data_IF_815959157511
#
_entry.id   IF_815959157511
#
_cell.length_a   1.000
_cell.length_b   1.000
_cell.length_c   1.000
_cell.angle_alpha   90.00
_cell.angle_beta   90.00
_cell.angle_gamma   90.00
#
_symmetry.space_group_name_H-M   'P 1'
#
loop_
_entity.id
_entity.type
_entity.pdbx_description
1 polymer ?
#
# COMPACT_ATOMS: atom_id res chain seq x y z
N UNK A 1 9.23 -8.03 11.47
CA UNK A 1 7.68 -8.26 10.97
C UNK A 1 6.76 -9.67 11.48
N UNK A 2 7.51 -10.66 11.49
CA UNK A 2 6.31 -11.50 12.42
C UNK A 2 6.18 -11.54 13.40
N UNK A 3 7.06 -11.27 14.37
CA UNK A 3 6.86 -10.09 15.82
C UNK A 3 6.07 -9.61 15.86
N UNK A 4 6.11 -8.37 14.73
CA UNK A 4 5.54 -7.15 15.06
C UNK A 4 3.72 -7.83 14.71
N UNK A 5 3.60 -8.75 13.91
CA UNK A 5 2.17 -9.22 13.46
C UNK A 5 1.79 -9.28 14.60
N UNK A 6 2.21 -10.76 15.38
CA UNK A 6 2.33 -10.76 16.66
C UNK A 6 1.43 -10.32 17.85
N UNK A 7 2.48 -8.92 18.02
CA UNK A 7 2.00 -7.83 18.64
C UNK A 7 0.87 -6.70 18.07
N UNK A 8 0.70 -6.70 17.05
CA UNK A 8 -0.73 -5.88 16.26
C UNK A 8 -1.92 -6.53 17.02
N UNK A 9 -1.52 -8.19 16.94
CA UNK A 9 -2.82 -9.35 17.03
C UNK A 9 -3.26 -8.78 18.55
N UNK A 10 -2.41 -8.95 19.22
CA UNK A 10 -2.50 -9.14 21.01
C UNK A 10 -2.98 -7.59 21.32
N UNK A 11 -2.32 -6.60 20.72
CA UNK A 11 -2.53 -5.08 20.96
C UNK A 11 -4.41 -5.15 20.74
N UNK A 12 -4.92 -5.40 19.15
CA UNK A 12 -6.22 -5.19 18.98
C UNK A 12 -7.26 -6.26 19.90
N UNK A 13 -6.29 -7.34 19.94
CA UNK A 13 -7.32 -8.33 20.55
C UNK A 13 -7.41 -7.54 22.02
N UNK A 14 -7.02 -7.20 22.88
CA UNK A 14 -6.99 -6.79 24.17
C UNK A 14 -7.15 -7.59 24.99
N UNK A 15 -6.42 -8.74 24.97
CA UNK A 15 -7.00 -10.19 26.03
C UNK A 15 -8.66 -10.27 26.16
N UNK A 16 -9.10 -10.04 24.79
CA UNK A 16 -10.59 -10.32 24.55
C UNK A 16 -11.52 -9.26 24.89
N UNK A 17 -11.30 -8.17 25.19
CA UNK A 17 -12.07 -6.90 25.20
C UNK A 17 -12.13 -6.16 24.27
N UNK A 18 -11.21 -6.20 23.18
CA UNK A 18 -10.52 -5.90 21.81
C UNK A 18 -11.71 -6.82 20.17
N UNK A 19 -11.09 -6.58 19.65
CA UNK A 19 -12.03 -7.25 18.28
C UNK A 19 -11.63 -8.39 18.08
N UNK A 20 -12.95 -9.34 17.36
CA UNK A 20 -12.64 -10.04 17.33
C UNK A 20 -11.61 -11.18 16.31
N UNK A 21 -11.04 -11.99 16.70
CA UNK A 21 -10.19 -12.64 16.37
C UNK A 21 -9.91 -13.06 15.07
N UNK A 22 -11.01 -13.31 14.20
CA UNK A 22 -10.86 -13.50 12.55
C UNK A 22 -10.93 -12.19 11.68
N UNK A 23 -11.42 -11.69 12.57
CA UNK A 23 -11.51 -9.70 11.92
C UNK A 23 -9.76 -9.37 11.87
N UNK A 24 -9.38 -9.48 12.98
CA UNK A 24 -7.92 -8.95 12.74
C UNK A 24 -6.71 -9.93 11.85
N UNK A 25 -7.22 -11.16 11.81
CA UNK A 25 -6.22 -12.00 11.20
C UNK A 25 -6.93 -11.82 9.74
N UNK A 26 -7.96 -11.72 9.22
CA UNK A 26 -8.18 -11.16 7.85
C UNK A 26 -7.46 -9.81 7.65
N UNK A 27 -7.42 -8.71 8.39
CA UNK A 27 -6.63 -7.45 7.91
C UNK A 27 -5.00 -7.48 7.76
N UNK A 28 -4.96 -8.24 9.38
CA UNK A 28 -3.11 -9.18 9.22
C UNK A 28 -2.85 -9.44 8.12
N UNK A 29 -3.48 -10.42 6.82
CA UNK A 29 -3.72 -11.33 6.00
C UNK A 29 -3.50 -9.98 4.90
N UNK A 30 -4.38 -8.91 5.04
CA UNK A 30 -4.02 -7.82 4.08
C UNK A 30 -3.28 -7.38 4.18
N UNK A 31 -2.55 -7.07 5.35
CA UNK A 31 -1.19 -5.80 5.46
C UNK A 31 0.08 -6.85 5.09
N UNK A 32 -0.44 -8.07 5.66
CA UNK A 32 0.97 -8.97 5.22
C UNK A 32 1.33 -9.06 3.44
N UNK A 33 -0.20 -9.21 2.91
CA UNK A 33 0.10 -9.18 1.26
C UNK A 33 0.49 -7.50 0.71
N UNK A 34 0.30 -6.33 2.22
CA UNK A 34 0.58 -5.11 1.35
C UNK A 34 2.18 -4.67 1.03
N UNK A 35 2.75 -5.48 2.38
CA UNK A 35 4.34 -5.50 2.97
C UNK A 35 5.43 -5.27 1.36
N UNK A 36 5.30 -6.55 0.79
CA UNK A 36 5.92 -6.28 -0.30
C UNK A 36 6.14 -4.75 -1.28
N UNK A 37 4.42 -4.36 -1.48
CA UNK A 37 4.72 -2.91 -2.19
C UNK A 37 5.45 -1.80 -1.24
N UNK A 38 4.95 -1.83 -0.58
CA UNK A 38 5.60 -0.96 0.71
C UNK A 38 7.02 -1.47 0.67
N UNK A 39 7.85 -1.72 0.18
CA UNK A 39 9.15 -2.44 0.05
C UNK A 39 10.01 -1.87 -1.26
N UNK A 40 8.98 -1.51 -2.22
CA UNK A 40 9.14 -1.13 -3.26
C UNK A 40 9.67 0.08 -3.48
N UNK A 41 11.19 0.41 -4.46
CA UNK A 41 12.02 2.10 -4.26
C UNK A 41 10.78 2.75 -5.24
N UNK A 42 10.70 3.93 -4.53
CA UNK A 42 9.92 5.24 -5.24
C UNK A 42 10.05 5.28 -6.73
N UNK A 43 11.15 5.05 -7.65
CA UNK A 43 11.33 4.83 -8.57
C UNK A 43 10.77 3.92 -9.33
N UNK A 44 10.81 2.63 -9.14
CA UNK A 44 9.69 1.70 -9.53
C UNK A 44 8.16 1.16 -9.30
N UNK A 45 7.35 2.05 -8.24
CA UNK A 45 6.69 2.33 -7.56
C UNK A 45 5.97 3.43 -8.39
N UNK A 46 6.75 4.37 -8.92
CA UNK A 46 6.31 5.54 -9.95
C UNK A 46 5.89 5.28 -11.20
N UNK A 47 6.52 3.83 -11.91
CA UNK A 47 6.69 3.00 -13.05
C UNK A 47 5.17 2.70 -12.97
N UNK A 48 5.30 1.78 -11.89
CA UNK A 48 4.13 1.22 -11.52
C UNK A 48 2.66 1.67 -11.91
N UNK A 49 2.67 2.96 -10.89
CA UNK A 49 1.64 3.94 -10.83
C UNK A 49 1.29 4.68 -12.39
N UNK A 50 2.49 4.84 -13.37
CA UNK A 50 2.75 5.25 -14.70
C UNK A 50 1.23 3.89 -15.10
N UNK A 51 1.86 2.96 -15.48
CA UNK A 51 1.25 1.81 -15.90
C UNK A 51 -0.11 1.24 -15.97
N UNK A 52 -0.59 1.50 -14.08
CA UNK A 52 -2.08 1.45 -13.98
C UNK A 52 -2.54 1.92 -14.29
N UNK A 53 -2.32 3.79 -14.64
CA UNK A 53 -3.31 4.14 -14.78
C UNK A 53 -3.48 4.76 -16.58
N UNK A 54 -2.39 4.28 -17.29
CA UNK A 54 -2.22 4.52 -18.65
C UNK A 54 -2.65 3.04 -19.46
N UNK A 55 -2.58 1.73 -18.65
CA UNK A 55 -2.30 0.62 -18.96
C UNK A 55 -3.89 -0.11 -18.34
N UNK A 56 -4.25 0.53 -17.26
CA UNK A 56 -4.68 -0.53 -16.30
C UNK A 56 -3.81 -1.28 -15.07
N UNK A 57 -4.47 -1.97 -14.01
CA UNK A 57 -3.55 -2.76 -13.24
C UNK A 57 -3.64 -3.83 -13.30
N UNK A 58 -4.21 -4.44 -14.96
CA UNK A 58 -4.35 -6.00 -14.98
C UNK A 58 -2.63 -6.27 -15.25
N UNK A 59 -2.05 -5.10 -16.14
CA UNK A 59 -0.62 -5.56 -16.48
C UNK A 59 0.58 -5.50 -15.33
N UNK A 60 0.00 -4.89 -13.62
CA UNK A 60 0.72 -5.52 -12.53
C UNK A 60 0.39 -6.46 -11.99
N UNK A 61 -0.40 -7.38 -12.80
CA UNK A 61 -0.90 -8.84 -12.06
C UNK A 61 0.44 -9.72 -11.91
N UNK A 62 0.73 -10.35 -11.03
CA UNK A 62 1.07 -12.18 -11.38
C UNK A 62 -0.32 -12.81 -12.18
N UNK A 63 0.12 -13.99 -13.04
CA UNK A 63 -0.42 -14.91 -13.43
C UNK A 63 -1.64 -15.34 -12.48
N UNK A 64 -1.77 -15.45 -11.24
CA UNK A 64 -2.40 -16.44 -9.99
C UNK A 64 -3.33 -15.68 -9.49
N UNK A 65 -3.62 -14.44 -10.31
CA UNK A 65 -4.48 -13.35 -10.07
C UNK A 65 -5.37 -13.64 -8.63
N UNK A 66 -4.98 -13.49 -7.16
CA UNK A 66 -5.78 -13.86 -6.17
C UNK A 66 -6.79 -12.24 -5.68
N UNK A 67 -8.13 -12.60 -5.17
CA UNK A 67 -9.35 -11.59 -4.38
C UNK A 67 -8.64 -10.93 -3.40
N UNK A 68 -7.61 -9.64 -3.97
CA UNK A 68 -7.05 -8.95 -2.61
C UNK A 68 -5.72 -8.04 -4.10
N UNK A 69 -5.80 -7.78 -4.55
CA UNK A 69 -4.49 -7.65 -6.15
C UNK A 69 -4.42 -5.55 -5.02
N UNK A 70 -3.02 -5.91 -4.03
CA UNK A 70 -2.13 -5.12 -3.38
C UNK A 70 -1.62 -3.98 -4.56
N UNK A 71 -1.40 -4.16 -6.07
CA UNK A 71 -1.07 -3.63 -7.02
C UNK A 71 -2.21 -2.77 -7.78
N UNK A 72 -3.48 -2.66 -7.03
CA UNK A 72 -4.36 -1.57 -7.67
C UNK A 72 -4.13 -0.22 -7.50
N UNK A 73 -4.09 0.86 -8.37
CA UNK A 73 -3.48 2.43 -8.84
C UNK A 73 -4.07 3.51 -7.41
N UNK A 74 -4.92 2.71 -6.57
CA UNK A 74 -5.33 3.40 -5.40
C UNK A 74 -4.48 3.10 -4.04
N UNK A 75 -4.02 1.71 -4.33
CA UNK A 75 -2.96 1.57 -3.21
C UNK A 75 -1.46 1.96 -3.84
N UNK A 76 -1.26 1.50 -5.04
CA UNK A 76 0.30 2.26 -5.36
C UNK A 76 0.35 3.40 -4.85
N UNK A 77 -0.96 4.13 -5.08
CA UNK A 77 -0.84 6.07 -5.03
C UNK A 77 -1.09 5.92 -3.63
N UNK A 78 -1.24 5.45 -2.42
CA UNK A 78 -1.64 5.57 -1.21
C UNK A 78 -0.06 5.24 -0.89
N UNK A 79 0.29 4.12 -0.58
CA UNK A 79 1.79 3.89 -0.49
C UNK A 79 2.64 5.15 -1.31
N UNK A 80 2.71 5.51 -2.52
CA UNK A 80 3.81 6.62 -3.11
C UNK A 80 3.63 8.11 -2.05
N UNK A 81 2.29 8.44 -1.74
CA UNK A 81 1.89 9.70 -1.26
C UNK A 81 2.65 9.39 0.67
N UNK A 82 3.03 8.23 0.91
CA UNK A 82 3.61 8.49 2.07
C UNK A 82 4.84 8.33 2.10
N UNK A 83 5.46 8.60 1.14
CA UNK A 83 7.37 8.04 0.43
C UNK A 83 7.79 9.97 0.79
N UNK A 84 8.68 9.44 1.90
CA UNK A 84 9.55 10.91 1.96
C UNK A 84 10.30 11.38 0.58
N UNK A 85 10.45 10.68 -0.03
CA UNK A 85 11.29 10.78 -1.21
C UNK A 85 10.64 11.98 -2.11
N UNK A 86 11.80 12.74 -2.69
CA UNK A 86 11.46 14.21 -3.29
C UNK A 86 10.84 13.87 -4.66
N UNK A 87 11.37 12.75 -5.72
CA UNK A 87 10.72 12.05 -6.68
C UNK A 87 9.28 12.55 -6.52
N UNK A 88 9.28 11.12 -6.07
CA UNK A 88 7.36 10.74 -6.25
C UNK A 88 6.69 11.93 -5.85
N UNK A 89 7.20 12.73 -4.78
CA UNK A 89 6.38 14.04 -4.78
C UNK A 89 6.12 14.76 -5.81
N UNK A 90 7.12 15.51 -6.47
CA UNK A 90 7.67 15.80 -7.33
C UNK A 90 6.80 15.61 -8.22
N UNK A 91 6.26 14.43 -8.84
CA UNK A 91 5.44 13.69 -9.83
C UNK A 91 4.17 14.12 -9.21
N UNK A 92 3.52 13.48 -8.14
CA UNK A 92 2.69 13.71 -7.77
C UNK A 92 2.02 14.81 -7.97
N UNK A 93 2.71 16.14 -7.36
CA UNK A 93 2.23 17.31 -7.80
C UNK A 93 1.82 18.02 -9.04
N UNK A 94 2.79 17.47 -9.98
CA UNK A 94 2.76 17.91 -10.88
C UNK A 94 1.45 17.29 -12.01
N UNK A 95 1.18 15.79 -11.28
CA UNK A 95 -0.07 15.35 -12.01
C UNK A 95 -1.43 16.00 -11.75
N UNK A 96 -1.29 16.16 -10.33
CA UNK A 96 -2.34 16.99 -9.84
C UNK A 96 -2.98 17.98 -9.40
N UNK A 97 -1.66 19.11 -10.12
CA UNK A 97 -1.29 20.27 -10.25
C UNK A 97 -1.56 20.47 -8.57
N UNK A 98 -1.29 20.08 -7.70
CA UNK A 98 -1.19 21.03 -6.57
C UNK A 98 0.02 21.72 -6.31
N UNK A 99 -0.03 22.77 -5.02
CA UNK A 99 1.00 24.08 -4.63
C UNK A 99 2.45 23.30 -4.64
N UNK A 100 3.40 23.85 -4.87
CA UNK A 100 4.21 23.48 -4.99
C UNK A 100 4.52 23.87 -3.02
N UNK A 101 3.83 24.37 -2.64
CA UNK A 101 3.73 25.08 -0.78
C UNK A 101 2.92 24.64 -0.13
N UNK A 102 2.44 24.58 1.06
CA UNK A 102 1.57 24.52 1.96
C UNK A 102 0.70 26.18 2.06
N UNK A 103 0.02 26.34 2.25
CA UNK A 103 -0.40 27.41 2.82
C UNK A 103 -0.08 28.30 3.84
#
# INVERSE_FOLDING_TARGET
>A
VVQDMHKLRALFYAAGDGLDRELIDSELERVQRLLPLMRVEVGPLMDMLKTARTHGTAQLMAPSGGPGNVYDESTILRVLVHRPERNGSKMLKSWYKLPKKPK
#
